data_IF_661683292241
#
_entry.id   IF_661683292241
#
_cell.length_a   1.000
_cell.length_b   1.000
_cell.length_c   1.000
_cell.angle_alpha   90.00
_cell.angle_beta   90.00
_cell.angle_gamma   90.00
#
_symmetry.space_group_name_H-M   'P 1'
#
loop_
_entity.id
_entity.type
_entity.pdbx_description
1 polymer ?
#
# COMPACT_ATOMS: atom_id res chain seq x y z
N UNK A 1 9.11 -9.63 12.51
CA UNK A 1 8.44 -9.36 11.26
C UNK A 1 8.16 -10.78 10.21
N UNK A 2 9.36 -10.98 9.61
CA UNK A 2 9.62 -11.93 8.23
C UNK A 2 8.85 -13.62 8.68
N UNK A 3 8.91 -14.00 10.01
CA UNK A 3 8.80 -15.19 10.19
C UNK A 3 6.67 -14.85 10.54
N UNK A 4 6.43 -14.02 10.55
CA UNK A 4 4.37 -13.88 11.29
C UNK A 4 3.90 -13.45 10.12
N UNK A 5 4.67 -12.57 8.91
CA UNK A 5 4.16 -12.43 7.50
C UNK A 5 4.20 -14.20 6.24
N UNK A 6 5.12 -14.93 6.96
CA UNK A 6 4.91 -15.78 6.55
C UNK A 6 4.29 -17.22 7.38
N UNK A 7 3.63 -16.86 8.14
CA UNK A 7 2.64 -17.81 9.04
C UNK A 7 1.30 -17.08 8.84
N UNK A 8 0.89 -15.95 8.02
CA UNK A 8 -0.49 -15.30 7.81
C UNK A 8 -0.72 -14.75 8.75
N UNK A 9 -0.01 -14.15 10.07
CA UNK A 9 -0.59 -13.35 11.20
C UNK A 9 -0.28 -12.07 10.92
N UNK A 10 -0.99 -11.44 10.07
CA UNK A 10 -1.04 -9.69 9.85
C UNK A 10 -1.37 -8.90 10.82
N UNK A 11 -1.88 -9.43 11.76
CA UNK A 11 -2.15 -8.33 13.19
C UNK A 11 -0.93 -8.49 13.80
N UNK A 12 -0.09 -9.08 14.04
CA UNK A 12 0.72 -9.59 14.75
C UNK A 12 1.89 -8.28 14.12
N UNK A 13 1.96 -7.99 12.76
CA UNK A 13 2.91 -7.45 12.29
C UNK A 13 2.85 -5.80 12.13
N UNK A 14 1.30 -5.96 12.18
CA UNK A 14 0.95 -4.46 11.51
C UNK A 14 0.83 -3.41 12.44
N UNK A 15 1.08 -2.17 12.56
CA UNK A 15 0.99 -1.14 13.32
C UNK A 15 -0.36 -1.24 14.18
N UNK A 16 0.03 -1.79 15.32
CA UNK A 16 -1.20 -1.54 16.66
C UNK A 16 -2.51 -0.64 16.49
N UNK A 17 -1.87 1.00 15.84
CA UNK A 17 -3.07 1.76 15.87
C UNK A 17 -3.73 1.60 14.45
N UNK A 18 -3.35 1.22 13.74
CA UNK A 18 -4.10 0.43 12.42
C UNK A 18 -4.89 -0.45 12.06
N UNK A 19 -4.88 -1.13 13.57
CA UNK A 19 -6.08 -2.43 13.87
C UNK A 19 -7.25 -1.77 13.05
N UNK A 20 -7.83 -3.31 12.05
CA UNK A 20 -9.20 -2.86 11.55
C UNK A 20 -9.20 -1.52 10.92
N UNK A 21 -7.97 -0.58 10.39
CA UNK A 21 -8.10 0.42 9.64
C UNK A 21 -7.22 -0.03 7.87
N UNK A 22 -6.75 -1.15 8.01
CA UNK A 22 -6.65 -1.88 6.48
C UNK A 22 -6.92 -2.77 6.06
N UNK A 23 -7.10 -3.01 4.98
CA UNK A 23 -7.84 -4.13 3.67
C UNK A 23 -6.38 -4.87 4.03
N UNK A 24 -6.61 -6.21 4.57
CA UNK A 24 -5.88 -7.30 4.55
C UNK A 24 -5.42 -7.51 3.25
N UNK A 25 -5.97 -7.64 2.14
CA UNK A 25 -4.76 -7.96 0.60
C UNK A 25 -4.00 -6.66 0.51
N UNK A 26 -4.55 -5.59 0.44
CA UNK A 26 -2.85 -4.52 0.50
C UNK A 26 -2.51 -4.67 1.50
N UNK A 27 -2.38 -4.76 2.41
CA UNK A 27 -0.96 -4.76 3.52
C UNK A 27 -0.48 -6.15 2.84
N UNK A 28 -0.87 -7.17 2.24
CA UNK A 28 -0.45 -8.55 1.90
C UNK A 28 0.58 -8.18 0.85
N UNK A 29 0.19 -6.74 0.02
CA UNK A 29 0.70 -6.18 -1.12
C UNK A 29 2.06 -5.55 -0.63
N UNK A 30 1.97 -4.82 0.48
CA UNK A 30 3.14 -3.79 0.87
C UNK A 30 4.35 -4.88 1.30
N UNK A 31 3.27 -5.63 2.37
CA UNK A 31 4.42 -6.67 2.97
C UNK A 31 5.24 -7.30 2.07
N UNK A 32 4.26 -7.69 1.14
CA UNK A 32 5.45 -8.44 -0.07
C UNK A 32 6.27 -7.98 -0.40
N UNK A 33 5.99 -6.06 -1.13
CA UNK A 33 7.18 -5.77 -1.63
C UNK A 33 7.92 -5.27 -0.89
N UNK A 34 7.59 -4.87 0.97
CA UNK A 34 8.91 -4.81 1.80
C UNK A 34 10.16 -6.13 1.81
N UNK A 35 9.21 -7.05 1.98
CA UNK A 35 10.09 -8.22 1.67
C UNK A 35 11.10 -8.55 1.03
N UNK A 36 10.27 -7.95 -0.54
CA UNK A 36 11.95 -8.36 -1.72
C UNK A 36 12.67 -6.63 -1.57
N UNK A 37 12.51 -5.58 -0.82
CA UNK A 37 13.36 -4.44 -0.30
C UNK A 37 14.38 -5.08 0.33
N UNK A 38 14.02 -5.94 1.22
CA UNK A 38 14.89 -6.32 2.26
C UNK A 38 15.47 -7.64 2.09
N UNK A 39 15.48 -7.83 0.87
CA UNK A 39 16.16 -8.90 0.19
C UNK A 39 17.57 -9.14 0.89
N UNK A 40 17.98 -10.38 1.56
CA UNK A 40 19.32 -10.21 1.62
C UNK A 40 20.67 -10.12 0.34
N UNK A 41 20.39 -10.58 -0.48
CA UNK A 41 20.94 -10.36 -1.92
C UNK A 41 20.30 -9.10 -2.39
N UNK A 42 21.54 -8.44 -3.17
CA UNK A 42 20.68 -6.64 -3.74
C UNK A 42 19.97 -6.80 -4.74
N UNK A 43 20.82 -8.03 -5.84
CA UNK A 43 19.75 -8.14 -6.95
C UNK A 43 18.63 -8.98 -6.80
N UNK A 44 17.99 -9.25 -5.73
CA UNK A 44 16.88 -9.73 -5.47
C UNK A 44 15.28 -8.45 -4.90
N UNK A 45 16.34 -7.21 -4.74
CA UNK A 45 15.65 -6.30 -4.49
C UNK A 45 15.03 -5.39 -5.42
N UNK A 46 13.45 -5.20 -5.57
CA UNK A 46 13.31 -4.93 -6.70
C UNK A 46 13.83 -3.03 -7.02
N UNK A 47 13.77 -2.22 -8.22
CA UNK A 47 13.82 -0.92 -8.24
C UNK A 47 13.09 -0.18 -8.20
N UNK A 48 13.03 1.21 -7.73
CA UNK A 48 12.25 1.86 -7.32
C UNK A 48 10.52 2.06 -8.11
N UNK A 49 10.88 1.98 -9.45
CA UNK A 49 9.60 1.94 -9.95
C UNK A 49 8.73 0.56 -10.04
N UNK A 50 9.57 -0.48 -9.74
CA UNK A 50 8.82 -1.60 -9.57
C UNK A 50 7.98 -1.32 -8.05
N UNK A 51 8.78 -0.67 -7.12
CA UNK A 51 8.27 -0.23 -5.88
C UNK A 51 6.99 0.66 -6.09
N UNK A 52 6.85 1.53 -6.79
CA UNK A 52 5.91 2.35 -6.93
C UNK A 52 4.83 1.93 -7.57
N UNK A 53 4.81 0.97 -8.43
CA UNK A 53 4.30 0.53 -8.84
C UNK A 53 2.92 -0.91 -7.84
N UNK A 54 4.13 -1.22 -7.57
CA UNK A 54 3.74 -2.19 -6.26
C UNK A 54 2.54 -1.09 -4.95
N UNK A 55 3.23 0.07 -4.87
CA UNK A 55 2.23 0.58 -4.26
C UNK A 55 1.12 1.18 -4.44
N UNK A 56 1.28 1.40 -5.71
CA UNK A 56 -0.50 1.86 -6.10
C UNK A 56 -0.80 1.04 -6.35
N UNK A 57 -0.68 -0.33 -6.51
CA UNK A 57 -1.81 -1.66 -6.52
C UNK A 57 -2.39 -1.39 -5.27
N UNK A 58 -1.32 -1.78 -4.23
CA UNK A 58 -1.99 -1.83 -2.74
C UNK A 58 -2.92 -0.61 -2.09
N UNK A 59 -2.69 0.99 -2.77
CA UNK A 59 -4.03 1.72 -2.73
C UNK A 59 -5.18 1.36 -2.62
N UNK A 60 -4.95 0.80 -4.48
CA UNK A 60 -5.99 0.94 -5.44
C UNK A 60 -7.07 -0.67 -4.47
N UNK A 61 -6.09 -1.67 -4.14
CA UNK A 61 -7.01 -2.63 -3.64
C UNK A 61 -7.37 -2.01 -2.12
N UNK A 62 -7.13 -1.35 -1.71
CA UNK A 62 -7.77 -0.75 -0.08
C UNK A 62 -8.44 0.69 -0.81
N UNK A 63 -8.42 0.99 -1.94
CA UNK A 63 -9.86 1.98 -1.83
C UNK A 63 -10.97 0.87 -2.96
N UNK A 64 -10.92 0.21 -3.81
CA UNK A 64 -11.96 -0.93 -3.86
C UNK A 64 -12.95 -1.37 -2.86
N UNK A 65 -12.25 -1.67 -1.47
CA UNK A 65 -12.82 -2.61 -0.55
C UNK A 65 -14.13 -1.36 0.40
N UNK A 66 -13.27 -0.04 0.32
CA UNK A 66 -14.21 1.60 0.44
C UNK A 66 -15.33 1.37 -0.14
N UNK A 67 -15.32 1.45 -1.70
CA UNK A 67 -16.30 1.77 -2.58
C UNK A 67 -17.50 0.80 -2.24
N UNK A 68 -16.87 -0.84 -2.05
CA UNK A 68 -17.70 -1.88 -1.90
C UNK A 68 -18.72 -2.04 -0.80
N UNK A 69 -18.70 -1.58 0.63
CA UNK A 69 -19.02 -2.05 1.52
C UNK A 69 -20.12 -0.81 1.73
N UNK A 70 -19.51 0.59 1.73
CA UNK A 70 -20.50 2.14 1.84
C UNK A 70 -21.59 2.19 1.17
N UNK A 71 -21.89 1.36 -0.15
CA UNK A 71 -23.46 1.80 -0.93
C UNK A 71 -24.47 1.32 -0.18
N UNK A 72 -23.92 0.88 1.18
CA UNK A 72 -25.59 0.88 1.71
C UNK A 72 -25.26 1.56 3.34
N UNK A 73 -24.91 2.79 3.36
CA UNK A 73 -25.38 3.77 4.32
C UNK A 73 -24.91 4.85 4.58
N UNK A 74 -25.57 6.18 5.02
CA UNK A 74 -25.27 7.07 5.28
C UNK A 74 -24.19 7.45 6.17
N UNK A 75 -23.31 8.08 6.01
CA UNK A 75 -22.07 8.71 7.37
C UNK A 75 -21.94 7.85 8.31
N UNK A 76 -20.22 7.46 7.87
CA UNK A 76 -19.43 7.07 9.60
C UNK A 76 -18.41 7.39 8.71
N UNK A 77 -17.71 8.17 9.61
CA UNK A 77 -16.08 8.63 9.76
C UNK A 77 -15.07 7.62 8.43
N UNK A 78 -15.15 8.45 7.25
CA UNK A 78 -14.11 8.34 6.21
C UNK A 78 -12.94 7.72 6.76
N UNK A 79 -12.02 7.24 6.65
CA UNK A 79 -10.28 7.47 6.88
C UNK A 79 -9.90 8.04 6.04
N UNK A 80 -9.73 9.65 6.72
CA UNK A 80 -9.33 10.97 5.33
C UNK A 80 -8.02 10.46 4.56
N UNK A 81 -7.12 9.64 5.88
CA UNK A 81 -5.91 9.05 5.53
C UNK A 81 -5.60 8.79 3.95
N UNK A 82 -6.46 7.32 3.76
CA UNK A 82 -6.48 6.85 2.73
C UNK A 82 -6.66 7.31 1.48
N UNK A 83 -8.27 8.04 1.21
CA UNK A 83 -8.69 8.58 0.03
C UNK A 83 -7.99 10.10 -0.20
N UNK A 84 -7.67 11.15 0.77
CA UNK A 84 -7.04 11.82 0.28
C UNK A 84 -5.47 12.15 -0.23
N UNK A 85 -4.92 10.91 -0.26
CA UNK A 85 -3.42 10.62 -1.12
C UNK A 85 -3.42 10.15 -2.28
N UNK A 86 -4.83 9.27 -2.92
CA UNK A 86 -5.09 9.19 -4.21
C UNK A 86 -5.65 10.31 -5.03
N UNK A 87 -6.50 11.07 -4.18
CA UNK A 87 -7.42 11.82 -4.84
C UNK A 87 -6.39 13.38 -4.90
N UNK A 88 -5.15 13.25 -4.98
CA UNK A 88 -4.62 14.35 -5.11
C UNK A 88 -3.70 14.12 -6.26
N UNK A 89 -4.35 15.31 -7.35
CA UNK A 89 -3.63 14.93 -8.59
C UNK A 89 -2.27 15.67 -8.83
N UNK A 90 -2.00 15.91 -7.65
CA UNK A 90 -0.55 16.25 -7.66
C UNK A 90 0.48 15.31 -7.83
N UNK A 91 0.24 14.17 -7.68
CA UNK A 91 1.46 13.14 -6.68
C UNK A 91 1.22 12.12 -8.34
N UNK A 92 0.86 12.10 -9.26
CA UNK A 92 1.51 11.55 -10.52
C UNK A 92 2.67 12.38 -11.47
N UNK A 93 2.53 13.77 -11.03
CA UNK A 93 3.13 15.09 -11.55
C UNK A 93 4.56 15.34 -10.72
N UNK A 94 4.28 15.32 -9.40
CA UNK A 94 5.66 14.99 -8.79
C UNK A 94 6.15 13.77 -8.72
N UNK A 95 5.88 12.77 -9.05
CA UNK A 95 6.46 11.56 -9.11
C UNK A 95 7.27 11.41 -10.51
N UNK A 96 7.01 11.56 -11.77
CA UNK A 96 7.62 12.36 -12.65
C UNK A 96 8.65 12.57 -12.48
N UNK A 97 8.43 14.18 -12.43
CA UNK A 97 9.44 14.68 -11.64
C UNK A 97 10.80 14.49 -11.18
N UNK A 98 10.40 12.87 -10.36
CA UNK A 98 11.74 12.44 -9.24
C UNK A 98 12.77 11.94 -9.80
N UNK A 99 11.39 11.11 -11.40
CA UNK A 99 12.17 10.44 -12.01
C UNK A 99 12.19 10.64 -13.47
N UNK A 100 13.11 11.44 -13.86
CA UNK A 100 12.75 12.34 -15.26
C UNK A 100 13.35 10.79 -16.15
N UNK A 101 12.87 10.65 -17.28
CA UNK A 101 13.34 9.67 -18.49
C UNK A 101 15.12 9.86 -18.82
N UNK A 102 15.72 8.90 -18.77
CA UNK A 102 16.80 8.48 -19.19
C UNK A 102 17.12 9.55 -20.70
N UNK A 103 17.87 10.67 -20.70
CA UNK A 103 18.32 10.97 -22.18
C UNK A 103 19.08 10.65 -22.98
#
# INVERSE_FOLDING_TARGET
ARRHLLKGNHESVADPNLVGRYNVPSFWKVADTALECTADKGIKRPNMNSVVNELKEAIAMCNTMWNSEFSNSVAQQKSEACVSFYNNPLVDEEIEAINPAPR
#
